data_IF_245867058655
#
_entry.id   IF_245867058655
#
_cell.length_a   1.000
_cell.length_b   1.000
_cell.length_c   1.000
_cell.angle_alpha   90.00
_cell.angle_beta   90.00
_cell.angle_gamma   90.00
#
_symmetry.space_group_name_H-M   'P 1'
#
loop_
_entity.id
_entity.type
_entity.pdbx_description
1 polymer ?
#
# COMPACT_ATOMS: atom_id res chain seq x y z
N UNK A 1 -1.63 27.20 -17.60
CA UNK A 1 -0.38 26.16 -17.34
C UNK A 1 -0.47 26.47 -15.64
N UNK A 2 -1.26 25.32 -15.20
CA UNK A 2 -0.93 25.18 -14.13
C UNK A 2 -0.14 24.08 -13.39
N UNK A 3 0.76 23.96 -12.88
CA UNK A 3 2.05 22.99 -12.73
C UNK A 3 1.24 22.30 -11.19
N UNK A 4 0.37 21.20 -11.60
CA UNK A 4 0.09 20.14 -10.32
C UNK A 4 1.63 19.67 -9.89
N UNK A 5 2.32 20.63 -8.78
CA UNK A 5 3.30 19.87 -8.00
C UNK A 5 2.63 19.02 -7.42
N UNK A 6 2.90 17.42 -7.56
CA UNK A 6 2.82 16.37 -6.78
C UNK A 6 2.98 15.77 -6.09
N UNK A 7 4.18 16.70 -5.16
CA UNK A 7 4.39 16.61 -3.88
C UNK A 7 4.63 17.90 -3.07
N UNK A 8 3.31 18.19 -2.57
CA UNK A 8 3.29 18.94 -1.27
C UNK A 8 4.45 19.37 0.21
N UNK A 9 4.36 20.18 0.96
CA UNK A 9 5.50 20.38 1.70
C UNK A 9 5.58 18.79 2.79
N UNK A 10 6.72 18.04 2.22
CA UNK A 10 6.87 17.35 3.77
C UNK A 10 6.27 17.42 5.05
N UNK A 11 4.97 17.12 5.72
CA UNK A 11 4.08 17.87 6.98
C UNK A 11 5.45 17.33 8.04
N UNK A 12 5.39 18.00 8.85
CA UNK A 12 6.17 18.11 9.77
C UNK A 12 5.01 17.08 11.13
N UNK A 13 5.33 15.88 11.12
CA UNK A 13 4.68 15.28 12.31
C UNK A 13 3.45 14.73 11.88
N UNK A 14 3.56 13.29 11.62
CA UNK A 14 2.62 12.26 11.55
C UNK A 14 3.28 11.00 11.99
N UNK A 15 3.34 10.98 13.69
CA UNK A 15 3.58 9.91 14.01
C UNK A 15 1.97 9.39 14.47
N UNK A 16 1.56 8.31 13.96
CA UNK A 16 -0.22 8.30 13.73
C UNK A 16 -0.24 6.76 14.50
N UNK A 17 -0.45 6.88 15.30
CA UNK A 17 -1.35 5.62 16.30
C UNK A 17 -0.36 4.34 16.68
N UNK A 18 0.44 4.52 16.27
CA UNK A 18 1.09 2.87 17.49
C UNK A 18 2.46 3.48 18.29
N UNK A 19 2.25 4.57 18.93
CA UNK A 19 3.04 4.73 20.16
C UNK A 19 3.27 3.62 21.25
N UNK A 20 3.99 2.68 20.79
CA UNK A 20 4.58 1.68 21.37
C UNK A 20 5.92 2.14 22.17
N UNK A 21 6.11 1.78 23.10
CA UNK A 21 7.28 2.43 23.85
C UNK A 21 8.38 1.46 23.39
N UNK A 22 9.69 2.17 23.24
CA UNK A 22 10.77 1.78 22.55
C UNK A 22 11.32 -0.02 23.16
N UNK A 23 10.89 -0.02 24.57
CA UNK A 23 10.54 -1.35 25.24
C UNK A 23 9.89 -2.61 24.57
N UNK A 24 8.70 -1.92 24.25
CA UNK A 24 7.60 -2.89 23.48
C UNK A 24 7.93 -2.96 21.93
N UNK A 25 8.77 -2.29 21.51
CA UNK A 25 8.85 -2.13 19.56
C UNK A 25 10.26 -3.02 19.88
N UNK A 26 11.10 -3.50 20.67
CA UNK A 26 12.30 -3.90 20.84
C UNK A 26 11.61 -5.26 21.37
N UNK A 27 10.99 -5.49 22.14
CA UNK A 27 10.49 -6.92 22.49
C UNK A 27 9.62 -7.71 21.58
N UNK A 28 8.19 -6.77 20.73
CA UNK A 28 7.70 -7.37 19.56
C UNK A 28 9.00 -8.09 18.27
N UNK A 29 9.89 -7.17 18.35
CA UNK A 29 10.96 -7.64 17.29
C UNK A 29 11.89 -8.65 17.76
N UNK A 30 11.61 -9.11 18.88
CA UNK A 30 12.54 -10.21 19.96
C UNK A 30 14.00 -10.16 19.16
N UNK A 31 14.47 -8.78 20.17
CA UNK A 31 15.58 -8.25 19.84
C UNK A 31 16.33 -8.25 21.27
N UNK A 32 17.46 -8.78 21.00
CA UNK A 32 18.06 -8.27 22.53
C UNK A 32 18.78 -6.92 22.65
N UNK A 33 19.26 -6.33 23.73
CA UNK A 33 19.48 -5.04 23.53
C UNK A 33 20.56 -4.53 22.85
N UNK A 34 21.94 -5.52 22.98
CA UNK A 34 23.27 -5.61 22.05
C UNK A 34 22.55 -5.59 20.72
N UNK A 35 21.73 -6.24 20.12
CA UNK A 35 21.22 -6.60 18.66
C UNK A 35 20.50 -4.95 18.18
N UNK A 36 20.21 -4.44 19.42
CA UNK A 36 19.21 -3.16 18.93
C UNK A 36 20.04 -2.22 19.19
N UNK A 37 20.92 -1.69 19.64
CA UNK A 37 22.10 -0.88 20.06
C UNK A 37 22.48 -1.23 18.59
N UNK A 38 23.45 -2.30 18.14
CA UNK A 38 23.35 -2.39 16.58
C UNK A 38 23.11 -2.00 15.51
N UNK A 39 21.59 -2.65 15.56
CA UNK A 39 20.78 -1.45 14.54
C UNK A 39 20.99 -0.63 14.51
N UNK A 40 20.76 0.58 15.58
CA UNK A 40 20.64 1.65 15.78
C UNK A 40 21.50 2.34 15.60
N UNK A 41 22.47 1.54 15.38
CA UNK A 41 24.07 2.38 15.29
C UNK A 41 24.78 2.83 16.77
N UNK A 42 23.84 2.62 17.94
CA UNK A 42 24.44 3.23 18.91
C UNK A 42 25.07 1.86 20.15
N UNK A 43 26.00 2.57 20.65
CA UNK A 43 26.33 1.70 21.96
C UNK A 43 25.30 1.17 23.06
N UNK A 44 25.50 0.03 23.82
CA UNK A 44 24.52 -0.50 24.19
C UNK A 44 24.28 0.06 25.65
N UNK A 45 25.21 0.92 25.74
CA UNK A 45 24.51 2.20 27.30
C UNK A 45 23.60 3.05 26.90
N UNK A 46 23.96 3.96 25.34
CA UNK A 46 22.72 4.93 25.32
C UNK A 46 21.81 4.10 24.75
N UNK A 47 21.63 2.92 24.22
CA UNK A 47 20.35 2.30 24.28
C UNK A 47 19.48 1.72 25.64
N UNK A 48 20.78 1.32 26.50
CA UNK A 48 19.83 1.59 27.78
C UNK A 48 19.52 2.83 28.66
N UNK A 49 20.11 3.78 27.88
CA UNK A 49 19.59 5.03 28.18
C UNK A 49 18.33 5.64 27.56
N UNK A 50 18.35 5.48 26.71
CA UNK A 50 17.40 5.77 25.64
C UNK A 50 15.99 4.84 26.36
N UNK A 51 15.84 3.50 26.35
CA UNK A 51 14.80 2.78 27.06
C UNK A 51 14.09 3.62 28.42
N UNK A 52 15.38 4.01 29.28
CA UNK A 52 14.90 4.62 30.58
C UNK A 52 14.07 5.84 30.42
N UNK A 53 14.84 6.54 29.78
CA UNK A 53 14.64 7.81 29.82
C UNK A 53 13.20 8.88 28.87
N UNK A 54 13.25 7.83 27.75
CA UNK A 54 12.16 7.60 26.45
C UNK A 54 12.71 8.42 25.36
N UNK A 55 13.72 8.41 25.74
CA UNK A 55 14.55 9.79 25.02
C UNK A 55 15.17 9.63 24.06
N UNK A 56 14.90 8.38 22.52
CA UNK A 56 15.22 7.66 21.20
C UNK A 56 15.42 8.55 20.08
N UNK A 57 16.52 8.78 19.13
CA UNK A 57 16.06 9.65 18.44
C UNK A 57 14.65 9.01 17.09
N UNK A 58 14.12 9.94 17.03
CA UNK A 58 12.58 9.86 16.04
C UNK A 58 13.35 8.51 15.13
N UNK A 59 14.48 8.87 14.23
CA UNK A 59 14.87 7.54 13.19
C UNK A 59 14.98 6.19 14.18
N UNK A 60 15.37 6.06 15.17
CA UNK A 60 16.06 4.67 15.94
C UNK A 60 14.19 4.42 16.28
N UNK A 61 13.61 5.05 16.54
CA UNK A 61 11.90 4.41 16.67
C UNK A 61 11.43 4.37 15.71
N UNK A 62 11.25 4.68 14.45
CA UNK A 62 10.73 4.56 12.66
C UNK A 62 11.47 2.95 12.61
N UNK A 63 12.84 3.06 12.85
CA UNK A 63 13.60 1.60 12.60
C UNK A 63 12.87 0.80 13.40
N UNK A 64 12.88 0.57 14.40
CA UNK A 64 12.67 -0.19 15.96
C UNK A 64 11.18 -0.74 15.38
N UNK A 65 10.32 0.53 14.85
CA UNK A 65 8.66 0.36 14.52
C UNK A 65 8.96 -0.69 13.28
N UNK A 66 9.37 -0.36 12.01
CA UNK A 66 9.43 -1.06 10.86
C UNK A 66 10.31 -2.72 10.75
N UNK A 67 11.42 -2.92 12.20
CA UNK A 67 11.89 -4.43 12.34
C UNK A 67 10.21 -4.80 13.26
N UNK A 68 9.64 -4.25 14.27
CA UNK A 68 8.56 -4.83 14.91
C UNK A 68 7.70 -4.95 14.06
N UNK A 69 7.66 -5.54 12.52
CA UNK A 69 6.72 -5.32 11.93
C UNK A 69 5.50 -3.83 11.56
N UNK A 70 5.70 -2.64 11.74
CA UNK A 70 4.70 -1.75 11.70
C UNK A 70 5.23 -0.78 10.47
N UNK A 71 4.39 -0.10 10.15
CA UNK A 71 4.37 0.65 8.79
C UNK A 71 4.32 2.33 8.97
N UNK A 72 5.85 2.94 9.46
CA UNK A 72 5.49 3.88 10.40
C UNK A 72 5.32 5.39 9.11
N UNK A 73 4.62 5.35 8.23
CA UNK A 73 4.61 6.05 6.90
C UNK A 73 2.87 6.69 7.07
N UNK A 74 2.87 7.61 6.68
CA UNK A 74 1.17 8.51 6.43
C UNK A 74 0.44 7.82 5.62
N UNK A 75 -0.54 7.29 5.87
CA UNK A 75 -1.37 6.48 4.60
C UNK A 75 -1.20 4.95 4.87
N UNK A 76 -0.44 4.71 6.20
CA UNK A 76 0.05 3.12 6.00
C UNK A 76 -0.29 2.76 7.83
N UNK A 77 -1.45 3.67 8.21
CA UNK A 77 -2.08 3.83 9.81
C UNK A 77 -2.67 1.96 9.91
N UNK A 78 -2.54 1.77 11.15
CA UNK A 78 -3.12 0.32 11.30
C UNK A 78 -2.28 -0.41 10.58
N UNK A 79 -1.23 -0.57 9.70
CA UNK A 79 -1.11 -1.41 8.43
C UNK A 79 -0.13 -2.23 9.18
N UNK A 80 0.49 -3.73 9.12
CA UNK A 80 1.40 -4.39 9.70
C UNK A 80 2.31 -5.04 8.71
N UNK A 81 3.54 -5.63 8.97
CA UNK A 81 4.06 -6.39 8.26
C UNK A 81 4.58 -7.45 9.00
N UNK A 82 4.12 -8.99 8.67
CA UNK A 82 5.06 -9.74 9.38
C UNK A 82 5.24 -10.84 8.09
N UNK A 83 6.08 -11.57 8.40
CA UNK A 83 6.71 -13.04 7.20
C UNK A 83 7.01 -12.51 5.58
N UNK A 84 7.06 -11.66 5.65
CA UNK A 84 7.22 -11.03 4.49
C UNK A 84 5.52 -10.58 3.56
N UNK A 85 4.85 -10.83 4.10
CA UNK A 85 3.22 -10.27 3.95
C UNK A 85 2.63 -9.06 4.92
N UNK A 86 2.26 -8.07 4.00
CA UNK A 86 1.99 -6.91 4.13
C UNK A 86 -0.13 -6.76 4.69
N UNK A 87 -0.48 -6.28 5.51
CA UNK A 87 -1.43 -7.00 6.20
C UNK A 87 -2.54 -5.46 6.60
N UNK A 88 -3.60 -5.17 6.04
CA UNK A 88 -4.28 -4.34 6.47
C UNK A 88 -4.95 -4.32 7.65
N UNK A 89 -5.27 -2.90 8.08
CA UNK A 89 -5.96 -2.91 9.63
C UNK A 89 -6.81 -3.88 9.61
N UNK A 90 -7.04 -4.45 10.73
CA UNK A 90 -8.34 -5.40 11.46
C UNK A 90 -8.26 -6.84 10.65
N UNK A 91 -6.99 -6.99 9.60
CA UNK A 91 -6.68 -8.31 8.89
C UNK A 91 -5.67 -9.17 9.49
N UNK A 92 -5.75 -10.50 9.70
CA UNK A 92 -4.74 -11.29 10.24
C UNK A 92 -4.33 -12.29 9.51
N UNK A 93 -5.42 -12.57 8.04
CA UNK A 93 -5.38 -13.63 7.47
C UNK A 93 -5.48 -13.09 5.86
N UNK A 94 -4.94 -13.53 5.13
CA UNK A 94 -4.33 -13.38 4.26
C UNK A 94 -3.79 -12.04 3.64
N UNK A 95 -2.78 -11.82 3.64
CA UNK A 95 -2.29 -10.85 3.51
C UNK A 95 -1.30 -10.92 2.43
N UNK A 96 -0.44 -9.36 1.78
CA UNK A 96 -0.45 -8.91 0.57
C UNK A 96 0.89 -9.35 0.71
N UNK A 97 1.26 -10.21 -0.82
CA UNK A 97 2.26 -10.20 -1.31
C UNK A 97 3.14 -9.04 -2.07
N UNK A 98 4.18 -8.67 -1.98
CA UNK A 98 4.61 -7.75 -2.95
C UNK A 98 4.36 -7.89 -3.94
N UNK A 99 4.93 -9.45 -5.31
CA UNK A 99 4.16 -9.61 -6.55
C UNK A 99 2.81 -8.78 -6.33
N UNK A 100 2.04 -8.87 -5.34
CA UNK A 100 0.19 -8.19 -5.39
C UNK A 100 0.20 -7.51 -5.76
N UNK A 101 1.31 -6.56 -5.11
CA UNK A 101 1.10 -5.03 -4.96
C UNK A 101 1.88 -4.26 -6.75
N UNK A 102 2.37 -4.80 -6.55
CA UNK A 102 3.23 -4.50 -8.46
C UNK A 102 2.42 -5.45 -9.47
N UNK A 103 1.75 -6.38 -9.48
CA UNK A 103 0.24 -6.37 -10.19
C UNK A 103 -0.41 -5.56 -10.64
N UNK A 104 -1.37 -4.82 -9.14
CA UNK A 104 -2.02 -4.10 -9.65
C UNK A 104 -2.42 -2.98 -10.41
N UNK A 105 -1.17 -2.54 -10.33
CA UNK A 105 -0.53 -1.11 -11.75
C UNK A 105 -1.22 -2.22 -13.26
N UNK A 106 -0.57 -3.41 -13.58
CA UNK A 106 -0.69 -4.41 -14.33
C UNK A 106 -2.52 -4.48 -14.43
N UNK A 107 -3.11 -5.06 -13.76
CA UNK A 107 -4.24 -5.47 -13.78
C UNK A 107 -5.22 -4.46 -14.22
N UNK A 108 -4.67 -3.35 -13.47
CA UNK A 108 -5.84 -1.35 -13.87
C UNK A 108 -5.53 -1.51 -15.01
N UNK A 109 -3.94 -1.79 -15.91
CA UNK A 109 -4.23 -1.26 -17.66
C UNK A 109 -5.07 -2.54 -18.16
N UNK A 110 -4.98 -3.85 -18.17
CA UNK A 110 -5.62 -4.72 -18.45
C UNK A 110 -6.80 -4.46 -18.49
N UNK A 111 -7.60 -3.92 -17.39
CA UNK A 111 -9.07 -3.49 -17.29
C UNK A 111 -9.49 -2.44 -18.27
N UNK A 112 -8.75 -1.99 -18.16
CA UNK A 112 -8.56 -0.35 -19.08
C UNK A 112 -8.83 -1.01 -20.31
N UNK A 113 -8.21 -1.53 -21.09
CA UNK A 113 -8.23 -2.51 -22.73
C UNK A 113 -9.45 -3.33 -22.74
N UNK A 114 -9.83 -3.74 -21.66
CA UNK A 114 -11.07 -5.09 -21.82
C UNK A 114 -12.54 -4.14 -22.19
N UNK A 115 -12.48 -2.86 -21.02
CA UNK A 115 -13.45 -2.12 -21.31
C UNK A 115 -13.45 -1.28 -22.04
N UNK A 116 -12.41 -0.73 -22.78
CA UNK A 116 -12.83 -0.15 -24.22
C UNK A 116 -12.68 -1.10 -25.50
N UNK A 117 -12.39 -2.24 -25.28
CA UNK A 117 -13.19 -3.76 -26.31
C UNK A 117 -14.34 -4.04 -26.58
N UNK A 118 -14.77 -3.87 -25.23
CA UNK A 118 -16.48 -4.13 -24.50
C UNK A 118 -16.86 -2.92 -25.28
N UNK A 119 -16.71 -1.64 -25.25
CA UNK A 119 -17.17 -0.41 -25.49
C UNK A 119 -17.38 -0.52 -27.11
N UNK A 120 -16.45 -0.97 -28.04
CA UNK A 120 -16.21 -0.91 -29.42
C UNK A 120 -17.36 -1.83 -29.91
N UNK A 121 -17.30 -3.20 -29.37
CA UNK A 121 -17.98 -4.31 -29.82
C UNK A 121 -19.67 -4.29 -29.32
N UNK A 122 -19.88 -3.46 -28.43
CA UNK A 122 -21.11 -2.88 -27.89
C UNK A 122 -22.07 -1.79 -29.10
N UNK A 123 -21.21 -1.59 -29.55
CA UNK A 123 -21.03 0.05 -30.73
C UNK A 123 -21.52 -0.91 -32.36
N UNK A 124 -20.54 -1.69 -32.32
CA UNK A 124 -20.67 -2.54 -33.49
C UNK A 124 -22.22 -3.55 -33.45
N UNK A 125 -22.42 -4.25 -32.79
CA UNK A 125 -23.53 -5.05 -32.08
C UNK A 125 -24.60 -4.08 -32.48
N UNK A 126 -24.30 -2.53 -31.70
CA UNK A 126 -25.95 -1.82 -31.86
C UNK A 126 -25.77 -1.39 -33.46
N UNK A 127 -24.74 -1.10 -34.57
CA UNK A 127 -25.08 -0.58 -35.97
C UNK A 127 -25.27 -1.77 -36.63
N UNK A 128 -24.85 -2.78 -36.10
CA UNK A 128 -25.49 -3.89 -36.94
C UNK A 128 -27.13 -4.27 -36.97
N UNK A 129 -27.42 -4.34 -35.72
CA UNK A 129 -28.90 -4.77 -35.07
C UNK A 129 -29.58 -3.49 -35.91
N UNK A 130 -29.24 -2.42 -35.74
CA UNK A 130 -30.09 -0.84 -36.49
C UNK A 130 -29.80 -1.13 -38.01
N UNK A 131 -28.75 -1.71 -38.37
CA UNK A 131 -28.85 -2.42 -40.21
C UNK A 131 -29.48 -3.32 -40.66
N UNK A 132 -29.88 -4.30 -39.65
CA UNK A 132 -30.53 -5.21 -39.75
C UNK A 132 -32.23 -4.92 -40.01
N UNK A 133 -32.54 -3.70 -39.33
CA UNK A 133 -33.93 -3.81 -39.02
C UNK A 133 -34.37 -2.51 -39.72
N UNK A 134 -33.24 -1.84 -40.68
CA UNK A 134 -33.40 -0.53 -42.06
C UNK A 134 -34.02 -1.59 -43.59
N UNK A 135 -33.62 -2.88 -43.29
CA UNK A 135 -33.50 -3.53 -44.42
C UNK A 135 -35.51 -4.10 -44.79
N UNK A 136 -35.69 -3.32 -45.43
CA UNK A 136 -37.62 -2.92 -45.63
C UNK A 136 -37.48 -4.79 -46.28
N UNK A 137 -38.57 -5.13 -45.90
CA UNK A 137 -38.75 -6.69 -46.71
C UNK A 137 -39.42 -6.75 -47.95
N UNK A 138 -38.32 -6.49 -48.86
CA UNK A 138 -39.05 -6.85 -50.33
C UNK A 138 -39.75 -7.84 -50.16
N UNK A 139 -41.11 -8.08 -50.46
CA UNK A 139 -42.07 -9.09 -50.25
C UNK A 139 -41.85 -9.11 -51.88
N UNK A 140 -41.55 -10.70 -52.11
CA UNK A 140 -41.75 -10.71 -53.38
C UNK A 140 -43.27 -10.97 -53.70
N UNK A 141 -43.60 -10.10 -55.11
CA UNK A 141 -44.67 -10.14 -55.72
C UNK A 141 -44.06 -11.03 -56.86
N UNK A 142 -44.76 -12.07 -56.90
CA UNK A 142 -45.30 -12.98 -57.86
C UNK A 142 -45.92 -12.42 -59.52
#
# INVERSE_FOLDING_TARGET
>A
MGTSEPFGPFRKDTWVDNLSSLHELQHRAKLTNEQAALLCGVTVRTWRRWKKDNSAQPAALRLMAILAGHVPWSGWDGWEMHNGYLFPPGFSRNGILPGHLLAIHYERQLLSLLKDELRQLRAEKRESASAASARPQLFLIK
#
